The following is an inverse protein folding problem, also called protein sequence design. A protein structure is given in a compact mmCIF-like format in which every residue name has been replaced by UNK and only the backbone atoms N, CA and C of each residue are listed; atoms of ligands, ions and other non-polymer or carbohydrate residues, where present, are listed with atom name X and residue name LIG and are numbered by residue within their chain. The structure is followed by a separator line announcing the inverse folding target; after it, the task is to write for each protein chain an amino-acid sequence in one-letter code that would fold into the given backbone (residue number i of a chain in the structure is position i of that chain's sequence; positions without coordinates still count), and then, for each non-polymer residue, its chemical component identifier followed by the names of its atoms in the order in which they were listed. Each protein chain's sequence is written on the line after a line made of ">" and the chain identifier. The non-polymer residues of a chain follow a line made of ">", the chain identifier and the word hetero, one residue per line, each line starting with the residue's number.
data_IF_989216358107
#
_entry.id   IF_989216358107
#
_cell.length_a   1.000
_cell.length_b   1.000
_cell.length_c   1.000
_cell.angle_alpha   90.00
_cell.angle_beta   90.00
_cell.angle_gamma   90.00
#
_symmetry.space_group_name_H-M   'P 1'
#
loop_
_entity.id
_entity.type
_entity.pdbx_description
1 polymer ?
#
# COMPACT_ATOMS: atom_id res chain seq x y z
N UNK A 1 -24.71 5.42 28.24
CA UNK A 1 -23.72 4.43 28.66
C UNK A 1 -23.83 3.61 29.93
N UNK A 2 -24.31 4.83 30.96
CA UNK A 2 -24.04 4.24 32.91
C UNK A 2 -25.18 3.16 33.36
N UNK A 3 -26.18 2.64 31.76
CA UNK A 3 -27.05 1.59 32.25
C UNK A 3 -26.57 0.13 31.68
N UNK A 4 -25.51 0.18 30.50
CA UNK A 4 -25.35 -0.72 30.19
C UNK A 4 -24.14 -1.83 30.90
N UNK A 5 -24.18 -2.69 31.14
CA UNK A 5 -23.10 -3.42 31.66
C UNK A 5 -21.73 -3.56 30.66
N UNK A 6 -20.28 -3.89 31.61
CA UNK A 6 -19.04 -3.86 31.12
C UNK A 6 -19.19 -5.11 29.97
N UNK A 7 -20.09 -5.62 29.36
CA UNK A 7 -19.98 -6.77 28.25
C UNK A 7 -20.68 -5.61 27.34
N UNK A 8 -20.97 -5.00 27.09
CA UNK A 8 -22.30 -4.35 26.25
C UNK A 8 -21.42 -3.64 25.83
N UNK A 9 -20.62 -2.31 26.70
CA UNK A 9 -19.65 -1.59 26.37
C UNK A 9 -18.39 -2.66 25.70
N UNK A 10 -17.50 -3.58 26.05
CA UNK A 10 -16.53 -4.58 25.81
C UNK A 10 -16.84 -4.88 23.84
N UNK A 11 -18.39 -5.13 24.09
CA UNK A 11 -18.82 -5.68 22.02
C UNK A 11 -18.81 -4.08 21.89
N UNK A 12 -19.20 -3.04 22.06
CA UNK A 12 -19.32 -2.02 21.29
C UNK A 12 -17.76 -1.27 21.13
N UNK A 13 -16.92 -1.60 21.86
CA UNK A 13 -15.47 -1.00 21.60
C UNK A 13 -15.08 -2.11 20.68
N UNK A 14 -15.14 -3.19 20.72
CA UNK A 14 -14.94 -4.35 19.89
C UNK A 14 -15.00 -4.12 17.94
N UNK A 15 -16.56 -3.44 18.24
CA UNK A 15 -16.44 -3.14 16.58
C UNK A 15 -16.39 -1.61 16.59
N UNK A 16 -16.26 -0.62 17.27
CA UNK A 16 -15.74 0.73 17.27
C UNK A 16 -14.17 0.85 16.78
N UNK A 17 -13.38 0.11 17.40
CA UNK A 17 -11.43 -0.08 17.20
C UNK A 17 -11.40 -0.80 16.17
N UNK A 18 -12.38 -0.59 15.11
CA UNK A 18 -11.80 -1.26 13.74
C UNK A 18 -11.10 0.04 12.66
N UNK A 19 -10.95 0.98 13.31
CA UNK A 19 -10.34 2.24 12.35
C UNK A 19 -8.47 2.48 12.17
N UNK A 20 -8.31 3.61 12.12
CA UNK A 20 -6.43 3.74 12.29
C UNK A 20 -6.34 3.50 14.05
N UNK A 21 -6.75 3.40 14.99
CA UNK A 21 -6.30 3.24 15.99
C UNK A 21 -6.93 4.55 16.80
N UNK A 22 -7.72 6.00 16.40
CA UNK A 22 -8.04 6.74 16.71
C UNK A 22 -8.98 6.79 17.55
N UNK A 23 -10.25 5.97 17.31
CA UNK A 23 -11.45 5.73 18.11
C UNK A 23 -11.09 4.90 19.23
N UNK A 24 -9.58 4.03 19.82
CA UNK A 24 -9.40 3.32 20.42
C UNK A 24 -8.67 4.34 21.52
N UNK A 25 -7.69 5.16 21.45
CA UNK A 25 -7.29 6.35 21.90
C UNK A 25 -8.25 7.53 22.31
N UNK A 26 -9.49 7.75 21.38
CA UNK A 26 -10.40 8.74 22.01
C UNK A 26 -11.15 8.09 23.04
N UNK A 27 -11.45 6.76 23.38
CA UNK A 27 -11.91 6.35 24.71
C UNK A 27 -11.54 6.32 25.24
N UNK A 28 -10.10 5.73 25.58
CA UNK A 28 -9.34 5.85 26.37
C UNK A 28 -9.22 7.59 27.33
N UNK A 29 -9.68 8.25 26.40
CA UNK A 29 -9.48 10.03 27.02
C UNK A 29 -11.48 10.56 27.92
N UNK A 30 -11.96 9.47 27.84
CA UNK A 30 -13.80 9.75 28.22
C UNK A 30 -13.68 9.68 29.77
N UNK A 31 -13.42 8.26 30.39
CA UNK A 31 -13.26 7.98 31.80
C UNK A 31 -12.53 7.46 32.29
N UNK A 32 -12.09 7.00 33.51
CA UNK A 32 -11.58 5.90 33.80
C UNK A 32 -11.90 4.65 33.27
N UNK A 33 -13.22 4.34 33.96
CA UNK A 33 -14.16 3.51 33.76
C UNK A 33 -13.97 3.15 31.88
N UNK A 34 -14.36 3.98 30.85
CA UNK A 34 -14.11 3.49 29.89
C UNK A 34 -12.71 3.36 29.77
N UNK A 35 -11.36 4.14 30.18
CA UNK A 35 -10.44 3.72 29.48
C UNK A 35 -9.86 1.99 29.95
N UNK A 36 -10.43 1.53 31.02
CA UNK A 36 -10.13 -0.12 31.53
C UNK A 36 -11.06 -1.00 30.53
N UNK A 37 -12.34 -0.77 30.36
CA UNK A 37 -13.24 -1.31 29.51
C UNK A 37 -13.05 -1.32 28.12
N UNK A 38 -12.06 -0.49 27.19
CA UNK A 38 -11.35 -0.69 25.81
C UNK A 38 -10.28 -0.71 25.78
N UNK A 39 -9.31 -0.92 26.89
CA UNK A 39 -8.06 -1.47 27.10
C UNK A 39 -7.57 -2.53 26.46
N UNK A 40 -8.11 -3.67 26.11
CA UNK A 40 -8.10 -4.79 25.03
C UNK A 40 -8.30 -4.24 23.66
N UNK A 41 -9.07 -3.60 23.38
CA UNK A 41 -9.65 -3.03 22.02
C UNK A 41 -8.74 -2.13 21.02
N UNK A 42 -8.10 -1.20 22.18
CA UNK A 42 -7.15 0.25 21.69
C UNK A 42 -6.16 -0.20 20.94
N UNK A 43 -5.50 -1.51 20.55
CA UNK A 43 -4.39 -2.08 19.86
C UNK A 43 -4.71 -2.96 19.01
N UNK A 44 -5.75 -2.86 18.66
CA UNK A 44 -6.86 -4.00 17.46
C UNK A 44 -6.13 -3.67 16.37
N UNK A 45 -6.19 -2.36 15.78
CA UNK A 45 -5.84 -1.67 14.90
C UNK A 45 -5.38 -0.71 14.62
N UNK A 46 -3.81 -0.53 14.04
CA UNK A 46 -2.78 0.61 14.05
C UNK A 46 -2.32 0.95 13.05
N UNK A 47 -2.65 2.39 12.35
CA UNK A 47 -2.02 2.67 11.18
C UNK A 47 -0.63 3.70 11.68
N UNK A 48 0.44 3.34 11.45
CA UNK A 48 1.43 4.50 11.48
C UNK A 48 1.84 4.73 10.03
N UNK A 49 1.90 6.25 10.45
CA UNK A 49 2.61 6.65 8.96
C UNK A 49 3.75 8.02 9.56
N UNK A 50 4.80 7.64 9.00
CA UNK A 50 6.23 8.59 9.32
C UNK A 50 6.91 7.71 10.86
N UNK A 51 8.45 7.54 10.31
CA UNK A 51 8.94 7.14 11.66
C UNK A 51 9.01 7.68 12.47
N UNK A 52 8.78 8.71 13.26
CA UNK A 52 8.60 9.31 14.64
C UNK A 52 7.75 8.66 15.37
N UNK A 53 6.60 8.21 14.34
CA UNK A 53 5.34 7.30 15.24
C UNK A 53 5.72 6.33 15.05
N UNK A 54 6.96 5.45 13.96
CA UNK A 54 6.84 3.71 14.45
C UNK A 54 7.95 3.85 15.52
N UNK A 55 8.72 4.69 15.69
CA UNK A 55 9.77 4.91 16.67
C UNK A 55 8.96 5.04 18.26
N UNK A 56 8.06 6.12 18.23
CA UNK A 56 7.56 6.12 19.53
C UNK A 56 6.36 4.84 19.90
N UNK A 57 5.71 4.30 18.97
CA UNK A 57 5.35 3.17 19.43
C UNK A 57 6.11 1.87 19.73
N UNK A 58 7.26 1.56 18.74
CA UNK A 58 8.00 0.80 20.10
C UNK A 58 8.39 1.02 20.74
N UNK A 59 8.95 2.34 21.30
CA UNK A 59 9.02 2.32 22.49
C UNK A 59 8.41 1.87 23.88
N UNK A 60 6.97 2.76 23.28
CA UNK A 60 5.48 2.31 24.37
C UNK A 60 5.42 0.83 24.44
N UNK A 61 5.64 -0.10 23.44
CA UNK A 61 5.28 -1.50 23.69
C UNK A 61 5.96 -1.96 24.10
N UNK A 62 7.77 -1.57 24.23
CA UNK A 62 8.87 -2.35 25.75
C UNK A 62 8.50 -1.90 26.50
N UNK A 63 7.68 -0.71 27.11
CA UNK A 63 7.24 -0.28 28.31
C UNK A 63 6.32 -1.09 28.77
N UNK A 64 5.07 -1.55 27.87
CA UNK A 64 4.31 -2.28 28.33
C UNK A 64 4.34 -3.67 28.85
N UNK A 65 3.85 -3.51 29.83
CA UNK A 65 4.24 -5.11 30.93
C UNK A 65 2.32 -6.06 30.18
N UNK A 66 1.37 -5.26 29.46
CA UNK A 66 0.32 -6.17 28.87
C UNK A 66 0.59 -6.24 27.40
N UNK A 67 0.75 -7.96 26.88
CA UNK A 67 0.38 -7.38 25.92
C UNK A 67 -0.88 -7.81 25.31
N UNK A 68 -1.16 -6.80 24.40
CA UNK A 68 -2.20 -6.29 23.93
C UNK A 68 -2.26 -7.08 21.77
N UNK A 69 -3.79 -7.67 21.83
CA UNK A 69 -3.25 -8.46 20.88
C UNK A 69 -3.60 -7.05 19.25
N UNK A 70 -2.97 -7.21 18.24
CA UNK A 70 -2.83 -6.24 17.04
C UNK A 70 -3.17 -7.15 16.36
N UNK A 71 -4.30 -7.18 15.68
CA UNK A 71 -5.07 -7.90 14.39
C UNK A 71 -4.43 -7.18 13.07
N UNK A 72 -4.71 -5.67 13.07
CA UNK A 72 -4.48 -5.16 12.13
C UNK A 72 -3.43 -3.70 11.68
N UNK A 73 -2.03 -3.88 11.18
CA UNK A 73 -1.20 -3.04 11.04
C UNK A 73 -0.82 -2.28 9.93
N UNK A 74 -1.13 -1.14 9.59
CA UNK A 74 -0.57 -0.47 8.47
C UNK A 74 0.50 0.28 8.85
N UNK A 75 1.84 0.00 8.24
CA UNK A 75 2.99 1.02 8.17
C UNK A 75 3.23 1.63 7.29
N UNK A 76 3.42 2.89 7.63
CA UNK A 76 4.21 3.86 6.04
C UNK A 76 5.55 4.88 6.69
N UNK A 77 6.28 4.61 6.19
CA UNK A 77 7.62 5.13 6.08
C UNK A 77 7.49 6.99 5.95
N UNK A 78 6.51 6.71 4.75
CA UNK A 78 6.57 8.41 4.43
C UNK A 78 6.01 9.33 5.66
N UNK A 79 6.52 10.44 5.73
CA UNK A 79 5.65 11.65 6.80
C UNK A 79 4.77 12.24 5.83
N UNK A 80 3.70 12.91 6.22
CA UNK A 80 2.79 13.72 5.96
C UNK A 80 3.57 15.06 6.04
N UNK A 81 3.28 16.14 5.26
CA UNK A 81 4.46 16.34 4.21
C UNK A 81 4.71 17.98 4.18
N UNK A 82 5.38 18.42 3.37
CA UNK A 82 5.43 18.74 1.89
C UNK A 82 6.65 18.30 0.75
N UNK A 83 5.96 17.79 -0.37
CA UNK A 83 6.65 16.97 -1.21
C UNK A 83 7.89 17.89 -1.98
N UNK A 84 8.46 18.31 -1.44
CA UNK A 84 9.10 18.75 -2.07
C UNK A 84 10.95 18.52 -1.36
N UNK A 85 11.18 18.00 -0.44
CA UNK A 85 11.95 17.68 -0.08
C UNK A 85 12.14 16.05 -0.04
N UNK A 86 13.30 15.50 -1.16
CA UNK A 86 14.32 14.88 -1.29
C UNK A 86 14.65 14.52 -0.36
N UNK A 87 14.65 13.06 0.08
CA UNK A 87 15.03 12.42 1.14
C UNK A 87 16.60 13.20 1.04
N UNK A 88 16.96 13.53 2.72
CA UNK A 88 18.66 14.15 2.78
C UNK A 88 19.27 12.76 3.03
N UNK A 89 20.32 13.10 2.55
CA UNK A 89 21.21 12.10 2.65
C UNK A 89 21.63 11.32 4.10
N UNK A 90 21.67 12.49 5.14
CA UNK A 90 21.19 12.34 6.40
C UNK A 90 19.91 11.44 6.66
N UNK A 91 19.04 11.57 6.59
CA UNK A 91 17.99 10.66 6.70
C UNK A 91 18.06 8.95 6.27
N UNK A 92 18.98 8.55 5.33
CA UNK A 92 18.89 7.31 5.33
C UNK A 92 20.05 6.58 6.33
N UNK A 93 20.73 7.60 7.16
CA UNK A 93 21.63 6.98 8.39
C UNK A 93 20.44 6.72 9.54
N UNK A 94 19.56 7.35 9.67
CA UNK A 94 18.35 7.40 11.05
C UNK A 94 17.14 6.08 10.41
N UNK A 95 17.05 6.08 9.22
CA UNK A 95 16.65 4.90 8.78
C UNK A 95 17.05 4.00 9.33
N UNK A 96 18.25 3.13 9.00
CA UNK A 96 19.35 1.63 9.66
C UNK A 96 19.06 1.51 10.63
N UNK A 97 19.76 3.05 11.54
CA UNK A 97 19.88 3.13 13.00
C UNK A 97 18.49 2.92 13.77
N UNK A 98 17.26 3.47 13.00
CA UNK A 98 16.38 3.53 14.36
C UNK A 98 15.15 2.83 13.95
N UNK A 99 15.05 3.02 12.50
CA UNK A 99 13.66 2.23 11.89
C UNK A 99 13.39 1.11 11.70
N UNK A 100 14.82 0.40 11.43
CA UNK A 100 14.29 -1.17 11.28
C UNK A 100 14.62 -1.37 12.69
N UNK A 101 15.29 -1.28 14.25
CA UNK A 101 15.11 -1.80 15.42
C UNK A 101 13.79 -1.48 16.16
N UNK A 102 12.99 -0.73 15.25
CA UNK A 102 11.68 -0.27 15.72
C UNK A 102 10.70 -0.90 15.00
N UNK A 103 10.74 -1.28 13.82
CA UNK A 103 10.56 -2.05 13.22
C UNK A 103 10.21 -3.32 13.58
N UNK A 104 11.91 -4.19 13.96
CA UNK A 104 11.62 -5.13 14.58
C UNK A 104 10.71 -5.53 15.69
N UNK A 105 10.90 -4.99 16.52
CA UNK A 105 10.61 -4.58 17.91
C UNK A 105 8.81 -4.67 17.80
N UNK A 106 8.50 -4.30 16.53
CA UNK A 106 6.55 -4.05 16.80
C UNK A 106 6.23 -5.02 15.78
N UNK A 107 6.92 -5.65 14.74
CA UNK A 107 6.85 -6.85 14.10
C UNK A 107 7.13 -8.09 14.99
N UNK A 108 8.17 -8.27 15.63
CA UNK A 108 8.22 -9.11 16.81
C UNK A 108 6.65 -9.47 17.51
N UNK A 109 5.99 -7.99 18.13
CA UNK A 109 5.61 -7.95 18.97
C UNK A 109 4.13 -8.54 18.32
N UNK A 110 3.62 -7.81 17.33
CA UNK A 110 2.66 -8.06 16.15
C UNK A 110 2.24 -9.86 15.79
N UNK A 111 3.77 -10.45 15.73
CA UNK A 111 3.63 -11.60 14.63
C UNK A 111 2.67 -12.67 15.23
N UNK A 112 2.67 -12.70 16.44
CA UNK A 112 1.44 -13.70 16.96
C UNK A 112 0.24 -13.56 16.63
N UNK A 113 -0.56 -12.54 16.53
CA UNK A 113 -2.11 -11.85 16.36
C UNK A 113 -2.31 -11.44 15.31
N UNK A 114 -1.19 -11.54 14.00
CA UNK A 114 -1.07 -10.54 12.96
C UNK A 114 -2.06 -11.14 11.89
N UNK A 115 -3.38 -10.40 11.45
CA UNK A 115 -4.21 -10.79 10.78
C UNK A 115 -4.08 -10.62 9.42
N UNK A 116 -3.63 -8.83 9.32
CA UNK A 116 -3.85 -8.21 8.25
C UNK A 116 -2.62 -7.22 8.47
N UNK A 117 -1.23 -7.30 7.25
CA UNK A 117 -0.04 -6.21 7.30
C UNK A 117 -0.24 -5.39 5.48
N UNK A 118 -0.09 -4.38 6.23
CA UNK A 118 0.00 -3.40 4.75
C UNK A 118 1.22 -2.85 5.25
N UNK A 119 2.46 -2.61 4.66
CA UNK A 119 3.85 -1.81 4.53
C UNK A 119 3.86 -0.87 2.82
N UNK A 120 3.69 0.51 3.42
CA UNK A 120 4.03 1.41 2.50
C UNK A 120 5.34 2.13 2.60
N UNK A 121 6.26 1.32 1.69
CA UNK A 121 7.79 2.09 1.78
C UNK A 121 7.67 3.15 0.65
N UNK A 122 7.87 4.19 0.79
CA UNK A 122 8.25 5.30 -0.03
C UNK A 122 9.60 6.07 0.00
N UNK A 123 10.56 4.78 0.72
CA UNK A 123 12.03 5.18 0.85
C UNK A 123 12.39 5.04 -0.60
N UNK A 124 14.13 5.10 -1.16
CA UNK A 124 14.59 4.51 -2.41
C UNK A 124 14.99 2.99 -2.56
N UNK A 125 14.51 3.11 -3.66
CA UNK A 125 15.03 1.44 -4.13
C UNK A 125 15.36 0.34 -2.99
N UNK A 126 16.65 0.39 -2.54
CA UNK A 126 17.78 -0.36 -1.90
C UNK A 126 16.88 -0.23 -0.20
N UNK A 127 16.68 0.83 0.61
CA UNK A 127 16.10 0.89 1.74
C UNK A 127 14.94 -0.15 1.58
N UNK A 128 13.51 0.48 0.51
CA UNK A 128 12.58 -0.32 0.89
C UNK A 128 12.51 -1.63 0.05
N UNK A 129 13.47 -2.06 -0.19
CA UNK A 129 13.79 -3.25 -0.32
C UNK A 129 14.10 -4.38 1.14
N UNK A 130 15.30 -3.51 1.90
CA UNK A 130 15.52 -4.17 3.08
C UNK A 130 14.33 -4.26 3.99
N UNK A 131 13.43 -2.88 3.61
CA UNK A 131 12.29 -2.81 5.17
C UNK A 131 11.48 -4.00 4.34
N UNK A 132 11.21 -4.43 3.27
CA UNK A 132 10.31 -5.36 2.30
C UNK A 132 10.66 -6.63 3.37
N UNK A 133 12.12 -6.92 3.14
CA UNK A 133 12.71 -8.23 3.15
C UNK A 133 12.73 -8.36 5.13
N UNK A 134 12.88 -7.08 6.08
CA UNK A 134 12.60 -7.03 7.14
C UNK A 134 11.27 -7.67 7.28
N UNK A 135 10.39 -7.24 6.92
CA UNK A 135 8.73 -7.31 7.55
C UNK A 135 8.61 -9.23 7.06
N UNK A 136 9.04 -9.60 5.82
CA UNK A 136 9.06 -10.81 5.64
C UNK A 136 9.70 -11.76 6.10
N UNK A 137 10.87 -11.70 7.42
CA UNK A 137 11.57 -12.30 7.93
C UNK A 137 11.15 -12.36 9.49
N UNK A 138 9.86 -12.37 9.83
CA UNK A 138 9.14 -12.91 10.82
C UNK A 138 8.07 -13.23 10.65
N UNK A 139 7.87 -14.51 11.36
CA UNK A 139 6.67 -15.78 11.30
C UNK A 139 5.67 -14.97 11.94
N UNK A 140 4.54 -15.55 10.65
CA UNK A 140 3.45 -14.87 10.80
C UNK A 140 2.45 -16.01 11.12
N UNK A 141 1.86 -16.62 11.68
CA UNK A 141 1.13 -18.05 12.11
C UNK A 141 -0.48 -17.62 11.58
N UNK A 142 -0.84 -16.49 11.52
CA UNK A 142 -2.30 -15.98 11.41
C UNK A 142 -2.38 -14.99 9.89
N UNK A 143 -1.61 -14.47 9.87
CA UNK A 143 -1.34 -13.37 8.58
C UNK A 143 -2.38 -14.18 7.57
N UNK A 144 -3.55 -13.20 6.85
CA UNK A 144 -4.05 -13.58 5.85
C UNK A 144 -4.13 -13.00 4.76
N UNK A 145 -3.88 -11.74 5.09
CA UNK A 145 -3.46 -10.79 3.82
C UNK A 145 -2.16 -9.66 4.18
N UNK A 146 -1.49 -9.59 3.06
CA UNK A 146 -0.35 -8.86 2.97
C UNK A 146 -0.49 -8.16 1.80
N UNK A 147 -0.49 -6.87 2.25
CA UNK A 147 -0.13 -5.27 1.29
C UNK A 147 1.47 -5.01 1.58
N UNK A 148 1.86 -5.40 0.05
CA UNK A 148 3.48 -4.37 0.12
C UNK A 148 3.14 -3.84 -1.17
N UNK A 149 3.63 -2.22 -0.63
CA UNK A 149 3.90 -1.77 -1.64
C UNK A 149 5.50 -0.73 -1.19
N UNK A 150 6.14 -0.89 -2.42
CA UNK A 150 7.88 -0.37 -2.29
C UNK A 150 8.12 -0.19 -3.47
N UNK A 151 8.96 0.86 -3.76
CA UNK A 151 9.90 1.15 -4.78
C UNK A 151 11.01 0.37 -5.41
N UNK A 152 10.61 -0.96 -4.62
CA UNK A 152 11.37 -2.34 -5.63
C UNK A 152 11.13 -2.79 -6.21
N UNK A 153 12.53 -3.74 -7.04
CA UNK A 153 11.56 -4.71 -8.26
C UNK A 153 11.53 -5.83 -7.18
N UNK A 154 10.94 -6.79 -8.00
CA UNK A 154 10.78 -8.53 -7.54
C UNK A 154 12.01 -9.08 -7.76
N UNK A 155 12.70 -8.71 -8.39
CA UNK A 155 14.35 -9.27 -8.63
C UNK A 155 15.16 -8.86 -7.30
N UNK A 156 14.92 -7.41 -7.17
CA UNK A 156 15.56 -6.86 -5.27
C UNK A 156 15.32 -7.56 -4.12
N UNK A 157 13.96 -8.09 -4.26
CA UNK A 157 13.15 -9.11 -3.08
C UNK A 157 13.53 -10.48 -3.13
N UNK A 158 13.80 -11.17 -4.48
CA UNK A 158 13.71 -12.62 -4.47
C UNK A 158 15.18 -12.84 -4.05
N UNK A 159 16.34 -11.09 -4.51
CA UNK A 159 17.59 -11.87 -4.11
C UNK A 159 18.21 -12.01 -2.94
N UNK A 160 17.33 -13.11 -1.52
CA UNK A 160 17.82 -13.32 -0.71
C UNK A 160 19.30 -13.76 -0.49
N UNK A 161 20.33 -13.14 0.12
CA UNK A 161 21.53 -13.47 0.37
C UNK A 161 21.55 -14.93 1.00
N UNK A 162 22.73 -15.93 0.10
CA UNK A 162 22.63 -17.17 0.98
C UNK A 162 23.11 -17.28 2.31
N UNK A 163 21.88 -17.61 2.80
CA UNK A 163 21.86 -17.35 4.59
C UNK A 163 20.87 -16.38 4.89
N UNK A 164 19.98 -15.98 3.95
CA UNK A 164 18.64 -15.26 4.50
C UNK A 164 17.79 -16.35 4.32
N UNK A 165 17.13 -17.29 4.88
CA UNK A 165 16.64 -18.22 5.05
C UNK A 165 15.28 -17.43 5.17
N UNK A 166 13.89 -17.21 4.80
CA UNK A 166 12.74 -17.06 5.28
C UNK A 166 12.45 -18.07 6.10
N UNK A 167 11.69 -17.57 7.55
CA UNK A 167 10.84 -18.06 8.27
C UNK A 167 10.33 -19.44 8.10
N UNK A 168 10.78 -20.69 8.26
CA UNK A 168 10.21 -22.53 7.84
C UNK A 168 8.89 -22.51 7.46
N UNK A 169 7.95 -21.26 8.29
CA UNK A 169 6.70 -21.46 8.11
C UNK A 169 6.19 -20.59 7.24
N UNK A 170 5.95 -20.84 6.27
CA UNK A 170 5.25 -20.05 5.02
C UNK A 170 3.86 -19.30 5.78
N UNK A 171 3.17 -18.80 5.96
CA UNK A 171 2.06 -17.90 6.21
C UNK A 171 1.25 -18.92 5.75
N UNK A 172 0.00 -18.91 5.96
CA UNK A 172 -1.57 -19.16 5.08
C UNK A 172 -1.97 -18.19 4.56
N UNK A 173 -1.64 -17.41 3.52
CA UNK A 173 -2.05 -16.08 2.99
C UNK A 173 -2.71 -16.54 2.05
N UNK A 174 -4.47 -16.07 2.42
CA UNK A 174 -5.44 -16.22 1.53
C UNK A 174 -5.19 -14.61 0.40
N UNK A 175 -4.55 -13.76 0.17
CA UNK A 175 -4.21 -12.50 -0.29
C UNK A 175 -2.82 -11.96 -0.07
N UNK A 176 -2.92 -11.38 -1.49
CA UNK A 176 -0.97 -10.92 -1.55
C UNK A 176 -1.23 -9.94 -2.78
N UNK A 177 -1.04 -8.66 -2.04
CA UNK A 177 -1.19 -7.32 -2.70
C UNK A 177 0.26 -6.65 -3.21
N UNK A 178 0.95 -6.72 -4.31
CA UNK A 178 1.90 -5.91 -4.66
C UNK A 178 1.95 -4.80 -5.36
N UNK A 179 2.48 -3.73 -5.07
CA UNK A 179 2.67 -2.93 -5.69
C UNK A 179 3.87 -2.38 -6.02
N UNK A 180 4.40 -2.62 -6.91
CA UNK A 180 5.82 -2.86 -7.23
C UNK A 180 6.33 -2.55 -8.62
N UNK A 181 7.55 -1.71 -8.86
CA UNK A 181 8.18 -1.54 -9.86
C UNK A 181 8.23 -3.04 -10.88
N UNK A 182 7.98 -3.75 -12.12
CA UNK A 182 8.01 -4.92 -12.83
C UNK A 182 8.72 -4.79 -13.74
N UNK A 183 9.42 -3.83 -14.32
CA UNK A 183 10.06 -3.34 -15.43
C UNK A 183 9.47 -4.06 -16.42
N UNK A 184 8.66 -4.39 -17.28
CA UNK A 184 7.81 -4.86 -17.90
C UNK A 184 8.07 -6.48 -17.91
N UNK A 185 8.02 -7.48 -17.23
CA UNK A 185 8.19 -8.61 -16.76
C UNK A 185 9.86 -9.19 -17.35
N UNK A 186 10.49 -8.40 -17.50
CA UNK A 186 12.14 -8.90 -18.16
C UNK A 186 12.06 -10.56 -17.83
N UNK A 187 12.73 -11.21 -18.18
CA UNK A 187 12.77 -12.88 -17.98
C UNK A 187 13.45 -12.98 -16.39
N UNK A 188 14.67 -12.05 -16.14
CA UNK A 188 14.95 -12.22 -14.77
C UNK A 188 13.76 -11.52 -13.78
N UNK A 189 13.16 -10.60 -13.95
CA UNK A 189 11.98 -10.07 -13.60
C UNK A 189 10.92 -11.03 -13.40
N UNK A 190 10.44 -11.63 -14.47
CA UNK A 190 9.58 -12.56 -14.31
C UNK A 190 9.91 -13.86 -12.92
N UNK A 191 11.10 -14.34 -13.69
CA UNK A 191 11.25 -15.57 -12.44
C UNK A 191 11.55 -14.87 -11.33
N UNK A 192 11.83 -14.23 -10.93
CA UNK A 192 12.12 -12.91 -9.44
C UNK A 192 10.34 -13.09 -9.09
N UNK A 193 9.42 -12.55 -10.09
CA UNK A 193 8.23 -12.17 -9.31
C UNK A 193 7.83 -13.74 -9.06
N UNK A 194 7.54 -15.05 -9.64
CA UNK A 194 7.25 -15.99 -9.49
C UNK A 194 7.96 -16.54 -8.17
N UNK A 195 9.68 -16.56 -7.97
CA UNK A 195 10.22 -16.76 -6.89
C UNK A 195 9.24 -16.15 -5.35
N UNK A 196 9.31 -14.68 -5.75
CA UNK A 196 8.93 -13.57 -4.52
C UNK A 196 7.33 -14.39 -3.75
N UNK A 197 6.62 -14.66 -4.90
CA UNK A 197 5.37 -14.87 -4.61
C UNK A 197 5.13 -16.31 -3.82
N UNK A 198 6.28 -17.62 -4.26
CA UNK A 198 6.09 -18.31 -4.01
C UNK A 198 6.39 -18.75 -2.55
N UNK A 199 8.19 -17.64 -2.52
CA UNK A 199 8.53 -17.18 -1.58
C UNK A 199 7.88 -16.76 0.15
N UNK A 200 6.67 -16.29 -0.61
CA UNK A 200 6.15 -15.07 0.69
C UNK A 200 4.70 -16.28 1.03
N UNK A 201 3.89 -17.29 0.04
CA UNK A 201 3.34 -18.35 0.54
C UNK A 201 2.73 -19.19 -1.18
N UNK A 202 2.43 -20.59 -0.99
CA UNK A 202 2.42 -21.27 -2.38
C UNK A 202 0.66 -21.39 -1.96
N UNK A 203 -0.12 -20.94 -1.00
CA UNK A 203 -1.37 -20.80 -0.81
C UNK A 203 -2.54 -19.80 -1.46
N UNK A 204 -1.93 -18.63 -2.12
CA UNK A 204 -2.42 -17.62 -2.00
C UNK A 204 -3.98 -17.65 -2.91
N UNK A 205 -4.92 -17.63 -2.70
CA UNK A 205 -6.06 -17.63 -3.64
C UNK A 205 -6.50 -16.14 -4.14
N UNK A 206 -5.82 -15.19 -3.20
CA UNK A 206 -5.85 -14.09 -4.23
C UNK A 206 -4.91 -13.28 -4.37
N UNK A 207 -4.76 -12.85 -5.64
CA UNK A 207 -3.53 -12.14 -6.12
C UNK A 207 -3.49 -10.72 -7.35
N UNK A 208 -3.16 -9.80 -6.21
CA UNK A 208 -3.23 -8.39 -6.72
C UNK A 208 -2.06 -8.07 -7.27
N UNK A 209 -1.29 -7.15 -8.51
CA UNK A 209 -0.31 -6.71 -9.01
C UNK A 209 -0.78 -5.12 -8.97
N UNK A 210 -0.27 -4.13 -8.51
CA UNK A 210 -0.33 -2.31 -9.22
C UNK A 210 1.08 -2.77 -9.54
N UNK A 211 0.82 -2.01 -10.45
CA UNK A 211 2.46 -1.66 -11.49
C UNK A 211 3.07 -0.04 -11.00
N UNK A 212 4.07 0.46 -10.45
CA UNK A 212 4.59 1.26 -9.98
C UNK A 212 5.32 1.99 -10.96
N UNK A 213 5.60 1.50 -12.09
CA UNK A 213 6.16 1.88 -13.35
C UNK A 213 5.66 1.20 -14.51
N UNK A 214 6.37 2.64 -15.46
CA UNK A 214 5.80 2.39 -17.07
C UNK A 214 6.10 1.55 -17.94
N UNK A 215 7.46 0.88 -17.52
CA UNK A 215 8.62 -0.05 -18.25
C UNK A 215 7.36 -0.79 -18.98
N UNK A 216 7.76 -1.70 -20.22
CA UNK A 216 7.31 -2.87 -20.77
C UNK A 216 5.80 -3.14 -20.80
N UNK A 217 4.79 -2.28 -20.05
CA UNK A 217 3.12 -2.44 -20.61
C UNK A 217 2.75 -3.42 -21.36
N UNK A 218 3.54 -3.59 -22.83
CA UNK A 218 3.10 -4.75 -23.87
C UNK A 218 3.31 -6.14 -23.27
N UNK A 219 4.70 -6.25 -22.73
CA UNK A 219 5.45 -7.71 -22.28
C UNK A 219 4.24 -8.08 -21.09
N UNK A 220 3.88 -7.26 -20.47
CA UNK A 220 3.27 -7.11 -19.23
C UNK A 220 1.37 -7.51 -19.24
N UNK A 221 1.26 -7.54 -20.19
CA UNK A 221 -0.12 -7.51 -20.81
C UNK A 221 -0.17 -9.10 -21.60
N UNK A 222 0.81 -9.01 -22.29
CA UNK A 222 1.15 -11.02 -22.84
C UNK A 222 1.47 -11.82 -22.11
N UNK A 223 2.13 -11.25 -21.10
CA UNK A 223 2.13 -12.57 -20.08
C UNK A 223 0.85 -12.79 -19.23
N UNK A 224 0.47 -11.93 -19.00
CA UNK A 224 -1.14 -11.52 -17.92
C UNK A 224 -1.98 -12.38 -18.73
N UNK A 225 -2.24 -12.12 -20.35
CA UNK A 225 -3.02 -12.98 -20.66
C UNK A 225 -2.38 -14.23 -21.05
N UNK A 226 -1.10 -14.74 -21.42
CA UNK A 226 -1.01 -16.23 -21.33
C UNK A 226 -1.25 -16.71 -20.14
N UNK A 227 -0.88 -16.07 -19.19
CA UNK A 227 -0.83 -16.98 -17.30
C UNK A 227 -2.61 -17.19 -17.50
N UNK A 228 -3.32 -16.18 -17.69
CA UNK A 228 -4.89 -16.25 -17.41
C UNK A 228 -5.62 -17.30 -18.12
N UNK A 229 -4.83 -17.08 -19.98
CA UNK A 229 -5.77 -18.61 -20.64
C UNK A 229 -4.93 -19.55 -20.35
N UNK A 230 -3.96 -19.99 -19.64
CA UNK A 230 -3.35 -20.88 -19.41
C UNK A 230 -4.21 -21.62 -17.90
N UNK A 231 -4.98 -20.47 -16.96
CA UNK A 231 -5.61 -20.77 -15.85
C UNK A 231 -6.91 -21.10 -16.42
N UNK A 232 -7.48 -21.20 -17.65
CA UNK A 232 -8.46 -21.33 -17.96
C UNK A 232 -9.63 -20.25 -17.43
N UNK A 233 -9.51 -18.94 -17.09
CA UNK A 233 -9.65 -18.05 -16.68
C UNK A 233 -10.15 -17.03 -17.91
N UNK A 234 -9.34 -16.99 -19.31
CA UNK A 234 -9.79 -16.08 -19.94
C UNK A 234 -9.61 -17.08 -21.17
N UNK A 235 -9.89 -17.04 -22.45
CA UNK A 235 -9.49 -17.55 -24.03
C UNK A 235 -8.56 -17.16 -24.77
N UNK A 236 -7.67 -18.07 -25.07
CA UNK A 236 -6.41 -17.81 -25.88
C UNK A 236 -6.41 -16.90 -27.18
N UNK A 237 -7.65 -16.11 -27.27
CA UNK A 237 -8.11 -15.36 -28.40
C UNK A 237 -8.90 -14.41 -27.93
N UNK A 238 -8.93 -13.22 -28.11
CA UNK A 238 -9.64 -12.27 -28.05
C UNK A 238 -9.79 -11.30 -28.77
N UNK A 239 -11.33 -11.07 -29.53
CA UNK A 239 -11.38 -9.86 -30.29
C UNK A 239 -11.70 -8.37 -29.58
N UNK A 240 -10.52 -7.46 -30.32
CA UNK A 240 -10.56 -6.12 -29.90
C UNK A 240 -11.36 -4.96 -30.48
N UNK A 241 -11.85 -4.09 -30.06
CA UNK A 241 -12.74 -3.35 -30.92
C UNK A 241 -12.15 -2.52 -31.97
N UNK A 242 -12.42 -2.47 -32.89
CA UNK A 242 -11.70 -2.11 -33.99
C UNK A 242 -11.32 -0.18 -33.74
N UNK A 243 -10.07 0.01 -34.02
CA UNK A 243 -9.23 1.55 -33.71
C UNK A 243 -9.48 2.17 -34.96
N UNK A 244 -9.91 3.40 -35.00
CA UNK A 244 -9.72 4.00 -36.77
C UNK A 244 -8.18 3.99 -37.46
N UNK A 245 -7.61 2.99 -37.16
CA UNK A 245 -6.02 2.45 -37.86
C UNK A 245 -6.00 1.26 -38.01
N UNK A 246 -4.91 0.52 -38.53
CA UNK A 246 -4.93 -0.92 -38.90
C UNK A 246 -4.40 -1.45 -37.62
N UNK A 247 -4.86 -1.53 -36.32
CA UNK A 247 -4.68 -2.39 -35.34
C UNK A 247 -5.14 -3.71 -35.43
N UNK A 248 -4.15 -4.37 -35.18
CA UNK A 248 -5.07 -5.92 -35.04
C UNK A 248 -6.23 -6.08 -34.34
N UNK A 249 -6.90 -6.48 -34.81
CA UNK A 249 -8.56 -7.02 -34.55
C UNK A 249 -8.58 -8.21 -33.39
N UNK A 250 -7.58 -8.43 -32.92
CA UNK A 250 -7.58 -9.61 -31.80
C UNK A 250 -6.10 -10.12 -31.39
N UNK A 251 -6.34 -9.99 -30.23
CA UNK A 251 -4.71 -10.74 -29.58
C UNK A 251 -5.03 -12.05 -29.16
N UNK A 252 -4.05 -12.99 -29.32
CA UNK A 252 -3.67 -13.91 -29.08
C UNK A 252 -2.62 -14.40 -28.16
N UNK A 253 -3.29 -15.18 -26.97
CA UNK A 253 -2.09 -15.43 -26.42
C UNK A 253 -1.11 -16.19 -26.42
N UNK A 254 0.24 -16.01 -25.75
CA UNK A 254 1.49 -16.87 -26.26
C UNK A 254 1.29 -18.34 -25.36
N UNK A 255 1.70 -19.32 -25.96
CA UNK A 255 2.09 -20.71 -24.43
C UNK A 255 2.78 -20.07 -23.13
N UNK A 256 2.64 -20.24 -22.50
CA UNK A 256 3.66 -19.77 -20.90
C UNK A 256 4.21 -20.78 -21.17
N UNK A 257 5.84 -20.20 -21.20
CA UNK A 257 7.30 -20.78 -21.49
C UNK A 257 7.77 -20.21 -20.28
N UNK A 258 7.72 -19.95 -19.29
CA UNK A 258 8.09 -19.68 -18.06
C UNK A 258 7.30 -20.49 -16.72
N UNK A 259 8.00 -20.10 -15.35
CA UNK A 259 7.32 -20.56 -14.39
C UNK A 259 5.87 -20.05 -13.76
N UNK A 260 5.20 -20.22 -13.78
CA UNK A 260 3.60 -20.10 -13.72
C UNK A 260 3.48 -19.07 -12.50
N UNK A 261 3.40 -17.51 -12.80
CA UNK A 261 3.24 -16.38 -11.81
C UNK A 261 1.89 -16.94 -10.93
N UNK A 262 0.55 -17.11 -11.48
CA UNK A 262 -0.73 -17.62 -11.17
C UNK A 262 -0.58 -19.02 -10.24
N UNK A 263 -0.90 -19.22 -9.26
CA UNK A 263 -0.71 -19.94 -8.00
C UNK A 263 -1.88 -20.82 -8.41
N UNK A 264 -1.58 -22.01 -8.70
CA UNK A 264 -2.82 -23.14 -8.88
C UNK A 264 -3.62 -23.22 -8.39
N UNK A 265 -3.79 -22.76 -7.23
CA UNK A 265 -4.91 -22.36 -6.27
C UNK A 265 -5.85 -20.83 -6.22
N UNK A 266 -5.17 -20.18 -7.27
CA UNK A 266 -5.61 -18.76 -7.41
C UNK A 266 -7.84 -18.68 -7.63
N UNK A 267 -8.03 -18.16 -7.02
CA UNK A 267 -9.55 -17.62 -7.06
C UNK A 267 -9.79 -16.29 -7.80
N UNK A 268 -8.90 -15.30 -7.36
CA UNK A 268 -9.01 -14.50 -8.23
C UNK A 268 -8.30 -13.61 -8.39
N UNK A 269 -8.01 -12.71 -9.28
CA UNK A 269 -6.43 -12.55 -9.92
C UNK A 269 -6.67 -10.40 -9.84
N UNK A 270 -5.90 -9.64 -9.44
CA UNK A 270 -6.39 -8.46 -9.66
C UNK A 270 -5.12 -7.72 -10.36
N UNK A 271 -5.21 -7.02 -11.50
CA UNK A 271 -4.17 -5.88 -12.13
C UNK A 271 -4.67 -4.56 -12.40
N UNK A 272 -3.61 -3.56 -11.33
CA UNK A 272 -4.07 -2.42 -11.98
C UNK A 272 -2.52 -1.57 -12.67
N UNK A 273 -2.56 -1.29 -13.86
CA UNK A 273 -1.33 -0.66 -14.56
C UNK A 273 -0.86 0.59 -14.36
N UNK A 274 0.52 1.15 -14.34
CA UNK A 274 0.66 2.40 -14.08
C UNK A 274 0.20 3.33 -14.88
N UNK A 275 -0.84 4.08 -14.10
CA UNK A 275 -1.36 5.80 -14.62
C UNK A 275 -0.79 5.86 -16.62
N UNK A 276 -0.96 6.02 -17.14
CA UNK A 276 -0.84 6.28 -18.23
C UNK A 276 -0.33 7.71 -18.73
N UNK A 277 0.17 8.71 -17.55
CA UNK A 277 0.62 9.90 -17.31
C UNK A 277 1.16 10.11 -18.82
N UNK A 278 1.46 11.33 -18.91
CA UNK A 278 2.50 11.99 -20.60
C UNK A 278 3.50 11.46 -21.08
N UNK A 279 4.23 10.59 -19.48
CA UNK A 279 5.41 10.15 -20.25
C UNK A 279 6.03 9.69 -21.47
N UNK A 280 5.69 10.43 -22.47
CA UNK A 280 6.16 9.47 -23.72
C UNK A 280 7.68 9.71 -23.94
N UNK A 281 8.72 8.59 -23.64
CA UNK A 281 9.64 8.52 -24.37
C UNK A 281 9.55 8.29 -25.55
N UNK A 282 9.45 9.23 -26.61
CA UNK A 282 9.60 8.80 -28.40
C UNK A 282 10.22 7.64 -28.53
N UNK A 283 11.75 7.23 -27.83
CA UNK A 283 12.65 6.25 -27.98
C UNK A 283 12.00 4.97 -27.55
N UNK A 284 11.21 4.94 -26.62
CA UNK A 284 11.18 2.71 -25.66
C UNK A 284 9.63 3.20 -26.17
N UNK A 285 8.52 3.80 -26.34
CA UNK A 285 7.68 3.38 -26.82
C UNK A 285 6.50 4.46 -27.60
N UNK A 286 6.18 3.63 -29.09
CA UNK A 286 5.57 4.29 -29.70
C UNK A 286 4.10 4.43 -28.94
N UNK A 287 3.14 5.64 -29.31
CA UNK A 287 2.12 5.81 -28.47
C UNK A 287 0.60 4.76 -28.37
N UNK A 288 1.09 4.13 -29.64
CA UNK A 288 0.10 2.73 -29.58
C UNK A 288 0.18 1.88 -28.71
N UNK A 289 1.42 1.36 -28.63
CA UNK A 289 1.78 0.40 -26.82
C UNK A 289 0.59 0.25 -26.00
N UNK A 290 0.58 1.80 -25.54
CA UNK A 290 -0.10 1.89 -23.95
C UNK A 290 -1.90 1.98 -24.62
N UNK A 291 -2.20 2.58 -25.74
CA UNK A 291 -3.58 2.26 -26.40
C UNK A 291 -3.72 0.47 -26.71
N UNK A 292 -3.74 0.10 -26.86
CA UNK A 292 -2.87 -1.84 -27.32
C UNK A 292 -3.71 -2.45 -25.57
N UNK A 293 -2.64 -1.77 -24.91
CA UNK A 293 -2.27 -2.67 -23.38
C UNK A 293 -3.66 -2.56 -23.00
N UNK A 294 -4.04 -0.91 -22.81
CA UNK A 294 -5.15 -0.73 -22.16
C UNK A 294 -6.70 -1.26 -22.99
N UNK A 295 -6.95 -1.26 -24.14
CA UNK A 295 -7.48 -2.10 -24.98
C UNK A 295 -7.72 -3.57 -24.83
N UNK A 296 -6.63 -4.16 -24.56
CA UNK A 296 -6.13 -5.63 -23.99
C UNK A 296 -6.62 -5.90 -23.05
N UNK A 297 -6.54 -4.76 -21.75
CA UNK A 297 -6.86 -5.37 -20.76
C UNK A 297 -8.03 -5.06 -19.88
N UNK A 298 -8.69 -3.96 -21.06
CA UNK A 298 -10.28 -3.66 -20.35
C UNK A 298 -10.95 -4.47 -21.40
N UNK A 299 -10.55 -5.54 -22.73
CA UNK A 299 -11.33 -6.35 -23.15
C UNK A 299 -10.89 -8.02 -22.14
N UNK A 300 -9.80 -8.28 -21.78
CA UNK A 300 -9.79 -8.61 -21.03
C UNK A 300 -11.04 -8.70 -19.52
N UNK A 301 -11.06 -7.73 -19.23
CA UNK A 301 -12.40 -7.56 -17.91
C UNK A 301 -13.66 -7.65 -18.32
N UNK A 302 -13.31 -7.64 -19.50
CA UNK A 302 -15.05 -7.55 -20.35
C UNK A 302 -15.52 -9.10 -20.29
N UNK A 303 -14.16 -10.07 -21.02
CA UNK A 303 -14.69 -11.17 -21.42
C UNK A 303 -14.70 -12.43 -20.19
N UNK A 304 -13.08 -11.93 -19.31
CA UNK A 304 -13.44 -12.57 -17.83
C UNK A 304 -14.67 -12.65 -16.88
N UNK A 305 -14.60 -13.60 -16.34
CA UNK A 305 -15.14 -13.83 -15.41
C UNK A 305 -15.05 -12.76 -14.34
N UNK A 306 -15.87 -11.88 -13.98
CA UNK A 306 -15.74 -11.13 -13.16
C UNK A 306 -15.22 -11.42 -11.49
N UNK A 307 -15.90 -12.69 -10.89
CA UNK A 307 -15.44 -13.20 -10.01
C UNK A 307 -14.02 -13.74 -9.50
N UNK A 308 -13.21 -13.68 -10.93
CA UNK A 308 -12.11 -14.57 -11.10
C UNK A 308 -11.14 -13.33 -11.39
N UNK A 309 -11.14 -12.21 -12.37
CA UNK A 309 -10.09 -11.56 -13.06
C UNK A 309 -10.85 -9.84 -12.74
N UNK A 310 -10.40 -8.87 -11.92
CA UNK A 310 -10.02 -7.42 -12.03
C UNK A 310 -9.37 -6.64 -12.57
N UNK A 311 -9.58 -6.17 -14.10
CA UNK A 311 -9.13 -4.93 -14.13
C UNK A 311 -9.37 -3.50 -13.25
N UNK A 312 -8.06 -3.13 -12.80
CA UNK A 312 -8.66 -1.66 -11.86
C UNK A 312 -7.95 -0.57 -13.08
N UNK A 313 -8.90 -0.11 -13.31
CA UNK A 313 -8.81 0.86 -14.07
C UNK A 313 -8.01 2.29 -13.22
N UNK A 314 -7.04 3.09 -13.80
CA UNK A 314 -6.76 4.06 -13.12
C UNK A 314 -6.67 5.18 -14.67
N UNK A 315 -8.00 5.65 -14.80
CA UNK A 315 -8.38 7.03 -15.66
C UNK A 315 -7.93 8.24 -15.03
N UNK A 316 -6.90 8.83 -14.85
CA UNK A 316 -6.79 10.07 -14.41
C UNK A 316 -7.96 10.55 -13.68
N UNK A 317 -7.92 10.25 -12.49
CA UNK A 317 -8.76 11.04 -11.50
C UNK A 317 -8.24 12.17 -12.11
N UNK A 318 -9.64 13.08 -12.64
CA UNK A 318 -9.71 14.18 -13.89
C UNK A 318 -8.70 14.79 -12.73
N UNK A 319 -7.58 15.32 -12.76
CA UNK A 319 -6.21 16.08 -11.95
C UNK A 319 -7.48 17.18 -11.23
N UNK A 320 -7.91 17.46 -9.83
CA UNK A 320 -8.26 18.51 -9.51
C UNK A 320 -7.39 19.10 -9.49
N UNK A 321 -7.68 20.89 -9.50
CA UNK A 321 -6.31 21.35 -9.29
C UNK A 321 -5.27 21.01 -7.84
N UNK A 322 -6.22 20.35 -7.41
CA UNK A 322 -5.03 19.91 -6.22
C UNK A 322 -3.78 20.13 -6.62
N UNK A 323 -2.72 21.02 -6.07
CA UNK A 323 -1.88 20.78 -5.94
C UNK A 323 -0.77 19.32 -5.19
N UNK A 324 -1.18 18.63 -5.31
CA UNK A 324 -0.90 17.45 -5.58
C UNK A 324 0.64 16.81 -5.94
N UNK A 325 1.32 15.90 -5.02
CA UNK A 325 2.57 15.65 -5.85
C UNK A 325 2.66 14.65 -7.17
N UNK A 326 2.90 14.81 -7.49
CA UNK A 326 3.66 14.38 -9.02
C UNK A 326 3.25 12.77 -8.47
N UNK A 327 4.40 12.34 -7.62
CA UNK A 327 4.63 10.94 -7.26
C UNK A 327 3.49 10.46 -6.89
N UNK A 328 2.08 10.99 -6.06
CA UNK A 328 0.83 10.89 -5.81
C UNK A 328 -0.05 10.64 -7.33
N UNK A 329 -0.02 11.32 -7.86
CA UNK A 329 -0.77 11.34 -9.36
C UNK A 329 -0.58 10.04 -10.28
N UNK A 330 0.59 9.33 -9.79
CA UNK A 330 1.20 8.41 -10.75
C UNK A 330 1.19 7.05 -10.27
N UNK A 331 0.40 6.57 -9.44
CA UNK A 331 0.80 5.42 -8.56
C UNK A 331 -0.32 4.97 -7.09
N UNK A 332 -0.13 3.89 -7.05
CA UNK A 332 -1.09 3.45 -5.70
C UNK A 332 -0.36 4.60 -4.16
N UNK A 333 -0.66 5.42 -4.05
CA UNK A 333 -0.25 6.56 -2.92
C UNK A 333 -0.86 6.34 -2.00
N UNK A 334 -0.18 6.45 -0.42
CA UNK A 334 -0.96 6.74 0.29
C UNK A 334 -2.27 6.97 0.65
N UNK A 335 -2.85 7.85 0.42
CA UNK A 335 -4.14 8.18 0.45
C UNK A 335 -4.90 6.65 0.12
N UNK A 336 -4.38 6.44 -0.74
CA UNK A 336 -5.64 4.79 -1.67
C UNK A 336 -5.20 4.12 -1.20
N UNK A 337 -3.80 3.73 -0.46
CA UNK A 337 -3.88 2.31 0.41
C UNK A 337 -3.72 2.34 1.52
N UNK A 338 -4.30 3.63 2.26
CA UNK A 338 -4.37 3.39 3.85
C UNK A 338 -6.47 3.85 3.54
N UNK A 339 -6.98 4.16 2.72
CA UNK A 339 -8.27 4.13 2.64
C UNK A 339 -8.74 2.66 2.43
N UNK A 340 -7.91 1.51 0.78
CA UNK A 340 -8.52 0.86 1.08
C UNK A 340 -7.86 -0.54 2.12
N UNK A 341 -6.82 -0.13 3.19
CA UNK A 341 -6.24 -0.55 4.31
C UNK A 341 -7.74 -0.94 5.13
N UNK A 342 -8.10 0.11 5.59
CA UNK A 342 -9.59 0.69 6.29
C UNK A 342 -10.65 0.29 5.67
N UNK A 343 -10.82 0.48 4.99
CA UNK A 343 -12.02 -0.24 4.07
C UNK A 343 -11.94 -1.91 4.40
N UNK A 344 -10.73 -2.72 4.14
CA UNK A 344 -10.65 -4.01 4.82
C UNK A 344 -10.77 -4.48 6.09
N UNK A 345 -10.16 -3.93 6.20
CA UNK A 345 -10.19 -3.94 8.42
C UNK A 345 -11.89 -3.65 8.77
N UNK A 346 -12.65 -3.03 8.16
CA UNK A 346 -14.24 -3.05 8.09
C UNK A 346 -15.00 -3.61 7.68
N UNK A 347 -14.17 -5.07 7.38
CA UNK A 347 -15.00 -6.20 6.51
C UNK A 347 -15.46 -5.97 5.27
N UNK A 348 -14.92 -4.37 4.63
CA UNK A 348 -15.43 -4.14 3.05
C UNK A 348 -14.21 -4.96 2.50
N UNK A 349 -14.42 -4.71 0.61
CA UNK A 349 -13.63 -5.20 -0.24
C UNK A 349 -12.39 -4.31 -0.03
N UNK A 350 -12.34 -3.03 -0.11
CA UNK A 350 -10.99 -2.50 0.07
C UNK A 350 -10.86 -2.22 -1.64
N UNK A 351 -8.98 -2.75 -1.12
CA UNK A 351 -8.79 -2.71 -2.71
C UNK A 351 -8.65 -4.17 -3.76
N UNK A 352 -10.24 -5.13 -2.89
CA UNK A 352 -10.01 -6.11 -3.88
C UNK A 352 -11.33 -6.27 -4.47
N UNK A 353 -12.37 -4.89 -4.29
CA UNK A 353 -13.30 -4.38 -5.42
C UNK A 353 -12.94 -4.27 -6.56
N UNK A 354 -13.56 -4.22 -7.50
CA UNK A 354 -13.45 -3.72 -8.96
C UNK A 354 -14.33 -2.21 -8.12
N UNK A 355 -14.18 -1.04 -8.86
CA UNK A 355 -14.80 0.11 -8.27
C UNK A 355 -15.67 0.78 -9.34
N UNK A 356 -16.74 0.48 -9.29
CA UNK A 356 -17.84 1.24 -9.86
C UNK A 356 -16.75 2.50 -11.32
N UNK A 357 -16.92 2.88 -11.91
CA UNK A 357 -16.60 3.90 -12.68
C UNK A 357 -17.27 4.97 -11.66
N UNK A 358 -17.08 5.97 -11.68
CA UNK A 358 -17.76 6.83 -10.39
C UNK A 358 -19.11 7.37 -11.36
N UNK A 359 -20.27 7.30 -11.35
CA UNK A 359 -21.15 7.52 -12.29
C UNK A 359 -20.93 9.27 -12.50
N UNK A 360 -20.84 9.08 -13.95
CA UNK A 360 -20.06 10.30 -14.14
C UNK A 360 -21.48 11.27 -14.27
N UNK A 361 -22.89 11.26 -13.76
CA UNK A 361 -23.87 12.21 -13.44
C UNK A 361 -24.14 13.13 -12.29
N UNK A 362 -22.62 12.76 -10.96
CA UNK A 362 -22.62 12.86 -9.50
C UNK A 362 -21.97 14.13 -9.28
N UNK A 363 -21.82 14.66 -10.66
CA UNK A 363 -20.32 16.14 -10.92
C UNK A 363 -21.20 17.35 -10.95
N UNK A 364 -22.43 17.23 -11.00
CA UNK A 364 -23.43 18.30 -11.19
C UNK A 364 -23.56 19.56 -9.68
N UNK A 365 -23.53 18.94 -8.46
CA UNK A 365 -23.97 19.11 -7.34
C UNK A 365 -22.72 20.03 -6.37
N UNK A 366 -21.84 21.14 -6.58
CA UNK A 366 -21.05 21.73 -6.37
C UNK A 366 -21.39 22.24 -5.28
N UNK A 367 -21.82 22.40 -3.72
CA UNK A 367 -22.47 22.59 -2.67
C UNK A 367 -21.33 23.70 -2.82
N UNK A 368 -21.52 24.91 -2.80
CA UNK A 368 -20.89 26.59 -2.56
C UNK A 368 -20.57 26.26 -0.89
N UNK A 369 -19.46 26.04 -1.00
CA UNK A 369 -18.61 26.13 1.00
C UNK A 369 -19.41 27.37 1.76
N UNK A 370 -20.66 27.18 2.02
CA UNK A 370 -21.07 27.91 3.12
C UNK A 370 -20.46 28.75 4.33
N UNK A 371 -20.41 29.58 4.27
CA UNK A 371 -18.89 30.48 4.82
C UNK A 371 -18.92 30.29 6.30
N UNK A 372 -17.32 29.82 6.55
CA UNK A 372 -16.99 30.28 8.00
C UNK A 372 -17.43 31.30 8.48
N UNK A 373 -17.66 31.01 10.41
CA UNK A 373 -17.90 32.45 10.93
C UNK A 373 -16.52 33.42 10.92
N UNK A 374 -16.62 34.67 10.99
CA UNK A 374 -15.65 35.71 10.97
C UNK A 374 -15.30 35.71 12.05
N UNK A 375 -14.03 35.63 12.75
CA UNK A 375 -13.44 35.66 14.33
C UNK A 375 -12.80 37.04 14.62
N UNK A 376 -13.10 38.05 15.21
CA UNK A 376 -12.49 39.76 15.05
C UNK A 376 -11.34 39.81 15.43
N UNK A 377 -10.59 40.25 14.39
CA UNK A 377 -9.40 41.44 14.38
C UNK A 377 -8.77 41.25 15.52
N UNK A 378 -8.01 41.68 16.50
CA UNK A 378 -7.28 42.07 17.33
C UNK A 378 -5.79 43.02 16.69
N UNK A 379 -5.59 43.80 17.07
CA UNK A 379 -4.80 44.92 16.51
C UNK A 379 -3.00 44.26 16.90
N UNK A 380 -2.70 44.88 15.58
CA UNK A 380 -0.90 44.93 15.23
C UNK A 380 -0.39 45.58 16.55
N UNK A 381 1.01 44.65 16.53
CA UNK A 381 1.98 45.69 17.38
C UNK A 381 3.78 45.49 16.49
N UNK A 382 4.58 46.59 16.06
CA UNK A 382 5.40 46.34 14.97
C UNK A 382 6.45 45.23 15.17
N UNK A 383 7.23 45.28 13.80
CA UNK A 383 8.84 44.66 13.38
C UNK A 383 9.54 45.35 13.55
N UNK A 384 10.59 45.17 15.11
CA UNK A 384 11.74 45.64 14.82
C UNK A 384 12.68 44.76 14.20
N UNK A 385 13.41 45.09 13.43
CA UNK A 385 14.78 44.38 12.41
C UNK A 385 15.63 44.08 13.74
N UNK A 386 16.35 42.62 13.28
CA UNK A 386 17.45 41.71 14.21
C UNK A 386 17.85 41.31 13.52
N UNK A 387 18.45 41.31 12.55
CA UNK A 387 19.92 40.72 12.16
C UNK A 387 21.07 40.86 12.95
N UNK A 388 21.99 39.71 12.30
CA UNK A 388 23.13 39.91 13.47
C UNK A 388 23.10 39.41 15.19
N UNK A 389 23.04 37.91 15.42
CA UNK A 389 24.23 37.85 16.07
C UNK A 389 23.94 36.21 16.59
N UNK A 390 24.75 35.40 15.98
CA UNK A 390 25.15 34.00 16.00
C UNK A 390 26.47 33.40 15.61
N UNK A 391 27.37 33.36 16.77
CA UNK A 391 28.49 33.01 17.08
C UNK A 391 28.44 33.10 18.46
N UNK A 392 29.13 31.92 19.15
CA UNK A 392 29.06 31.48 20.71
C UNK A 392 28.51 31.31 21.08
N UNK A 393 27.51 29.98 21.74
CA UNK A 393 27.87 29.27 22.60
C UNK A 393 27.57 27.77 22.08
N UNK A 394 29.39 27.17 21.77
CA UNK A 394 29.77 25.75 22.21
C UNK A 394 30.82 25.99 23.69
N UNK A 395 29.95 25.29 24.66
CA UNK A 395 30.81 24.91 25.60
C UNK A 395 29.88 24.28 26.81
N UNK A 396 29.81 23.13 27.23
CA UNK A 396 28.81 23.03 28.83
C UNK A 396 27.53 22.43 28.82
N UNK A 397 27.26 21.38 28.50
CA UNK A 397 26.41 20.39 29.63
C UNK A 397 27.44 18.81 29.18
N UNK A 398 28.40 18.50 30.04
CA UNK A 398 28.44 17.29 30.89
C UNK A 398 28.21 17.12 32.39
N UNK A 399 28.02 15.92 32.86
CA UNK A 399 27.00 15.86 34.19
C UNK A 399 25.79 16.10 34.64
N UNK A 400 24.51 15.67 34.34
CA UNK A 400 24.09 14.28 35.11
C UNK A 400 23.84 12.87 34.87
#
# INVERSE_FOLDING_TARGET
>A
MDRCPPEIHARIFAYACTDDGTTGCSLARVSRYIREVSLPYQWQCIALAGFKRVVQLAREIEKSRIRRPVFHIFLCDRHSPPPNCYPHTEDRTAYELELLPALSIILGYVSESLETLSLFSDACFYDGAIAVRHVLSFPYPHLKELTIRACCTPRQLAGFRPGDSLPCETPNLERLHLALPYHGFSSDNLQATHNLIQSISSEVSHLRFTMLDKWGSRRVVEVVHAELAASRILTPVLDLPPLDWECPSTATACPVTWDRLLPDGLRFFAIQPSPTSTFYCSCCMDLRGDVDVIRILERMSVVADKDRFAYMDRRPIRARKCRMDPLEVAGYGFVEAKNDWQTRVKNGGGCWKQKDAPDSDMESSEEEPTGSPTLPLLSSRPQVSRMSKLRRVVKRWKMW
#
